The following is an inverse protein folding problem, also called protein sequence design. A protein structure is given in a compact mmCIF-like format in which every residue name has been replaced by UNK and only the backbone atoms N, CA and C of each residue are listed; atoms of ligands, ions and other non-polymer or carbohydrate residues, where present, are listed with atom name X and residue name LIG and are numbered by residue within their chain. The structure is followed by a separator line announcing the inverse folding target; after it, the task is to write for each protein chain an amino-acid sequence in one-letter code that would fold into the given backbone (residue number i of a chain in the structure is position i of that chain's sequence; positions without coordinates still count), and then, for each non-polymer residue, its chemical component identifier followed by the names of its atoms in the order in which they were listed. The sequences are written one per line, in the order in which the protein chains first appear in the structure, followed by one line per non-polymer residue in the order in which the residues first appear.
data_IF_350436836288
#
_entry.id   IF_350436836288
#
_cell.length_a   1.000
_cell.length_b   1.000
_cell.length_c   1.000
_cell.angle_alpha   90.00
_cell.angle_beta   90.00
_cell.angle_gamma   90.00
#
_symmetry.space_group_name_H-M   'P 1'
#
loop_
_entity.id
_entity.type
_entity.pdbx_description
1 polymer ?
#
# COMPACT_ATOMS: atom_id res chain seq x y z
N UNK A 1 -13.62 -10.40 13.02
CA UNK A 1 -13.83 -10.09 14.03
C UNK A 1 -15.12 -10.53 13.98
N UNK A 2 -15.66 -11.71 15.04
CA UNK A 2 -16.91 -12.02 15.04
C UNK A 2 -17.89 -10.83 15.58
N UNK A 3 -17.95 -10.24 16.08
CA UNK A 3 -18.87 -8.65 16.77
C UNK A 3 -18.05 -6.99 15.78
N UNK A 4 -18.67 -6.12 15.89
CA UNK A 4 -17.74 -4.96 15.66
C UNK A 4 -17.58 -4.35 16.59
N UNK A 5 -16.81 -3.62 17.17
CA UNK A 5 -16.47 -2.71 17.66
C UNK A 5 -17.18 -1.92 18.57
N UNK A 6 -18.35 -1.32 17.90
CA UNK A 6 -19.23 -0.57 18.46
C UNK A 6 -20.38 -1.39 19.17
N UNK A 7 -20.50 -2.40 18.93
CA UNK A 7 -21.09 -3.52 19.44
C UNK A 7 -20.30 -3.99 21.43
N UNK A 8 -19.26 -4.23 20.91
CA UNK A 8 -18.48 -4.09 22.27
C UNK A 8 -18.31 -3.15 23.22
N UNK A 9 -18.39 -1.79 22.55
CA UNK A 9 -18.42 -1.29 24.03
C UNK A 9 -19.91 -1.15 24.88
N UNK A 10 -21.05 -1.05 24.08
CA UNK A 10 -22.18 -1.76 24.13
C UNK A 10 -22.21 -2.58 25.43
N UNK A 11 -21.64 -3.53 25.01
CA UNK A 11 -21.60 -5.16 25.75
C UNK A 11 -20.82 -4.79 27.02
N UNK A 12 -19.71 -3.77 27.22
CA UNK A 12 -19.46 -3.03 27.66
C UNK A 12 -19.50 -2.03 29.33
N UNK A 13 -20.75 -1.65 28.39
CA UNK A 13 -21.28 -0.68 29.29
C UNK A 13 -20.24 0.52 29.15
N UNK A 14 -20.25 0.95 28.47
CA UNK A 14 -19.20 2.66 28.02
C UNK A 14 -20.11 3.42 27.59
N UNK A 15 -21.51 3.15 26.81
CA UNK A 15 -22.28 4.62 26.85
C UNK A 15 -23.75 3.17 26.67
N UNK A 16 -24.83 3.92 26.14
CA UNK A 16 -26.14 2.87 26.33
C UNK A 16 -27.05 3.81 25.06
N UNK A 17 -27.59 2.86 24.30
CA UNK A 17 -28.16 3.09 23.00
C UNK A 17 -29.85 2.98 23.05
N UNK A 18 -30.59 2.67 24.32
CA UNK A 18 -31.51 2.29 25.14
C UNK A 18 -32.17 1.08 24.07
N UNK A 19 -31.51 0.13 23.70
CA UNK A 19 -31.77 -1.17 23.05
C UNK A 19 -32.58 -0.63 21.96
N UNK A 20 -32.21 0.46 21.13
CA UNK A 20 -32.24 0.89 19.62
C UNK A 20 -31.28 0.20 18.86
N UNK A 21 -31.67 -1.26 18.04
CA UNK A 21 -30.63 -0.93 17.21
C UNK A 21 -30.30 -0.17 15.83
N UNK A 22 -31.37 0.66 15.51
CA UNK A 22 -31.42 1.62 14.47
C UNK A 22 -30.48 2.56 14.85
N UNK A 23 -30.20 3.14 16.09
CA UNK A 23 -29.48 4.31 16.97
C UNK A 23 -27.63 3.97 16.26
N UNK A 24 -27.71 2.44 16.54
CA UNK A 24 -26.43 1.56 16.32
C UNK A 24 -25.78 1.72 14.84
N UNK A 25 -26.69 1.26 14.31
CA UNK A 25 -27.19 1.44 12.39
C UNK A 25 -26.11 3.00 12.30
N UNK A 26 -27.06 3.89 12.86
CA UNK A 26 -26.07 5.51 12.30
C UNK A 26 -24.91 5.75 12.66
N UNK A 27 -24.37 5.22 14.05
CA UNK A 27 -23.16 5.28 14.72
C UNK A 27 -22.26 4.24 13.88
N UNK A 28 -22.72 3.00 12.97
CA UNK A 28 -21.85 2.34 12.40
C UNK A 28 -21.78 3.15 10.34
N UNK A 29 -22.50 3.65 10.17
CA UNK A 29 -22.86 4.42 8.86
C UNK A 29 -22.02 5.72 9.56
N UNK A 30 -21.59 6.36 10.57
CA UNK A 30 -20.80 7.27 11.23
C UNK A 30 -19.58 6.74 10.88
N UNK A 31 -19.18 6.05 11.28
CA UNK A 31 -18.05 5.02 11.46
C UNK A 31 -17.27 4.68 10.21
N UNK A 32 -18.34 4.35 9.30
CA UNK A 32 -17.87 4.33 7.43
C UNK A 32 -17.44 5.57 7.20
N UNK A 33 -18.22 6.30 7.51
CA UNK A 33 -17.88 7.74 7.05
C UNK A 33 -16.27 8.29 7.32
N UNK A 34 -15.53 8.06 9.02
CA UNK A 34 -15.13 8.28 9.35
C UNK A 34 -13.72 7.48 9.01
N UNK A 35 -14.07 6.23 8.02
CA UNK A 35 -13.14 5.09 7.37
C UNK A 35 -12.57 5.48 5.84
N UNK A 36 -13.67 6.34 5.96
CA UNK A 36 -13.57 7.16 4.39
C UNK A 36 -12.62 8.53 4.28
N UNK A 37 -12.59 8.92 5.45
CA UNK A 37 -11.83 10.54 5.70
C UNK A 37 -10.59 9.59 5.98
N UNK A 38 -10.44 8.87 6.65
CA UNK A 38 -8.68 8.04 7.11
C UNK A 38 -7.96 7.60 5.73
N UNK A 39 -9.25 7.16 4.66
CA UNK A 39 -8.68 6.50 3.56
C UNK A 39 -8.52 7.70 2.25
N UNK A 40 -8.80 8.76 2.77
CA UNK A 40 -8.64 9.57 2.13
C UNK A 40 -7.39 10.47 2.51
N UNK A 41 -7.31 10.79 3.81
CA UNK A 41 -6.06 11.06 4.04
C UNK A 41 -5.09 10.48 5.02
N UNK A 42 -4.57 9.45 4.96
CA UNK A 42 -3.74 8.44 5.84
C UNK A 42 -2.63 9.12 6.50
N UNK A 43 -2.02 10.50 6.31
CA UNK A 43 -1.60 11.60 7.73
C UNK A 43 -2.15 11.60 8.60
N UNK A 44 -3.27 11.35 8.48
CA UNK A 44 -4.09 11.85 9.41
C UNK A 44 -5.04 10.84 10.66
N UNK A 45 -4.17 9.98 10.25
CA UNK A 45 -4.69 8.61 11.48
C UNK A 45 -3.51 8.94 12.63
N UNK A 46 -2.55 8.88 12.68
CA UNK A 46 -2.06 9.07 14.22
C UNK A 46 -2.79 9.95 15.27
N UNK A 47 -3.40 11.43 14.61
CA UNK A 47 -3.80 11.91 15.97
C UNK A 47 -5.63 11.69 15.92
N UNK A 48 -6.26 11.25 15.03
CA UNK A 48 -7.48 10.43 15.18
C UNK A 48 -7.42 9.22 16.57
N UNK A 49 -6.03 8.12 16.12
CA UNK A 49 -5.20 6.95 17.05
C UNK A 49 -5.42 7.88 18.76
N UNK A 50 -4.64 8.91 18.63
CA UNK A 50 -4.33 9.92 20.09
C UNK A 50 -5.30 10.07 20.45
N UNK A 51 -6.75 10.70 19.65
CA UNK A 51 -7.89 11.20 20.29
C UNK A 51 -8.83 9.87 21.01
N UNK A 52 -8.71 8.93 20.01
CA UNK A 52 -9.43 7.70 20.07
C UNK A 52 -9.08 6.84 21.31
N UNK A 53 -7.62 6.89 22.14
CA UNK A 53 -7.24 6.54 22.86
C UNK A 53 -7.07 7.45 23.83
N UNK A 54 -6.87 8.39 24.15
CA UNK A 54 -7.33 9.00 25.23
C UNK A 54 -8.81 9.35 25.86
N UNK A 55 -9.00 8.85 27.35
CA UNK A 55 -10.04 9.05 28.21
C UNK A 55 -10.38 10.20 28.19
N UNK A 56 -9.40 11.40 28.75
CA UNK A 56 -9.19 12.68 29.16
C UNK A 56 -8.98 13.56 27.96
N UNK A 57 -9.39 12.99 26.63
CA UNK A 57 -9.41 14.20 26.14
C UNK A 57 -10.41 15.01 26.06
N UNK A 58 -10.07 16.66 25.57
CA UNK A 58 -11.23 17.81 26.05
C UNK A 58 -11.84 18.10 24.92
N UNK A 59 -12.67 18.36 25.84
CA UNK A 59 -14.26 18.54 24.95
C UNK A 59 -13.93 18.93 23.40
N UNK A 60 -13.48 20.34 23.55
CA UNK A 60 -13.07 21.23 22.84
C UNK A 60 -12.29 20.52 21.08
N UNK A 61 -11.64 19.29 21.84
CA UNK A 61 -10.71 18.52 20.91
C UNK A 61 -11.06 18.85 19.49
N UNK A 62 -10.28 19.42 18.04
CA UNK A 62 -10.94 19.68 16.69
C UNK A 62 -11.01 18.09 16.39
N UNK A 63 -10.98 17.14 16.62
CA UNK A 63 -10.88 16.20 16.28
C UNK A 63 -12.34 15.58 16.53
N UNK A 64 -12.66 15.59 17.79
CA UNK A 64 -13.93 15.49 18.34
C UNK A 64 -14.90 16.00 17.90
N UNK A 65 -15.25 17.28 17.43
CA UNK A 65 -16.06 18.15 16.76
C UNK A 65 -16.13 18.06 15.07
N UNK A 66 -15.17 17.51 14.71
CA UNK A 66 -15.01 16.63 13.19
C UNK A 66 -16.21 15.96 13.35
N UNK A 67 -15.72 14.65 14.25
CA UNK A 67 -16.81 13.56 14.59
C UNK A 67 -17.76 13.67 14.47
N UNK A 68 -17.76 14.25 15.67
CA UNK A 68 -19.31 14.69 16.30
C UNK A 68 -20.12 15.31 15.10
N UNK A 69 -19.52 15.76 14.18
CA UNK A 69 -20.27 16.77 12.74
C UNK A 69 -21.07 15.38 11.73
N UNK A 70 -19.72 14.46 11.67
CA UNK A 70 -19.95 13.18 10.69
C UNK A 70 -21.31 12.51 11.32
N UNK A 71 -21.38 12.31 13.07
CA UNK A 71 -22.10 11.56 13.48
C UNK A 71 -23.52 12.31 13.52
N UNK A 72 -23.69 13.61 13.46
CA UNK A 72 -24.57 14.28 13.25
C UNK A 72 -24.88 14.11 11.77
N UNK A 73 -24.60 14.27 10.91
CA UNK A 73 -25.21 13.85 9.12
C UNK A 73 -25.94 12.75 8.94
N UNK A 74 -25.98 12.00 10.27
CA UNK A 74 -26.26 9.90 10.06
C UNK A 74 -27.34 10.32 11.25
N UNK A 75 -27.33 11.00 12.35
CA UNK A 75 -28.25 10.95 13.63
C UNK A 75 -28.51 12.77 13.71
N UNK A 76 -29.19 13.63 13.35
CA UNK A 76 -29.55 14.65 14.05
C UNK A 76 -30.09 15.04 15.73
N UNK A 77 -30.54 13.91 15.83
CA UNK A 77 -30.89 14.37 17.43
C UNK A 77 -30.24 13.16 18.51
N UNK A 78 -28.35 13.06 18.20
CA UNK A 78 -27.64 12.66 18.79
C UNK A 78 -27.47 13.02 20.31
N UNK A 79 -27.33 14.67 20.28
CA UNK A 79 -27.36 15.09 21.40
C UNK A 79 -28.14 14.88 22.74
N UNK A 80 -29.52 14.52 21.98
CA UNK A 80 -30.34 14.63 23.05
C UNK A 80 -30.64 12.64 23.49
N UNK A 81 -29.56 11.88 23.18
CA UNK A 81 -29.40 10.69 23.44
C UNK A 81 -28.93 10.52 24.17
N UNK A 82 -27.87 11.14 24.54
CA UNK A 82 -26.41 10.88 25.22
C UNK A 82 -26.45 11.83 26.11
N UNK A 83 -26.03 11.68 27.12
CA UNK A 83 -25.28 12.82 28.18
C UNK A 83 -23.91 13.25 27.73
N UNK A 84 -23.72 14.83 27.80
CA UNK A 84 -22.56 15.55 27.67
C UNK A 84 -21.45 14.68 27.83
N UNK A 85 -21.69 14.33 28.81
CA UNK A 85 -20.16 13.36 29.60
C UNK A 85 -20.29 12.14 28.86
N UNK A 86 -21.08 11.69 28.17
CA UNK A 86 -20.89 10.40 27.69
C UNK A 86 -20.10 10.44 26.47
N UNK A 87 -20.50 11.94 25.49
CA UNK A 87 -20.82 11.95 24.08
C UNK A 87 -18.98 11.60 23.75
N UNK A 88 -17.43 12.42 24.49
CA UNK A 88 -16.66 11.96 24.30
C UNK A 88 -16.45 10.42 23.82
N UNK A 89 -17.07 9.86 25.01
CA UNK A 89 -16.89 7.96 24.97
C UNK A 89 -17.57 7.89 23.24
N UNK A 90 -18.72 7.73 22.65
CA UNK A 90 -19.17 7.51 21.88
C UNK A 90 -18.54 8.11 20.70
N UNK A 91 -17.23 9.30 20.63
CA UNK A 91 -16.66 9.51 19.49
C UNK A 91 -15.81 8.72 19.39
N UNK A 92 -15.01 8.83 20.73
CA UNK A 92 -14.49 7.62 20.74
C UNK A 92 -14.48 6.33 20.11
N UNK A 93 -15.80 5.62 20.27
CA UNK A 93 -16.00 4.33 20.18
C UNK A 93 -16.12 4.45 17.96
N UNK A 94 -16.66 5.53 17.44
CA UNK A 94 -16.87 5.72 16.22
C UNK A 94 -15.58 5.76 15.84
N UNK A 95 -14.27 6.31 16.34
CA UNK A 95 -12.96 6.64 15.68
C UNK A 95 -12.75 5.21 15.39
N UNK A 96 -12.51 4.58 16.46
CA UNK A 96 -12.13 3.37 16.59
C UNK A 96 -12.66 2.27 15.78
N UNK A 97 -13.38 2.09 15.53
CA UNK A 97 -14.81 1.40 14.98
C UNK A 97 -14.57 1.59 13.31
N UNK A 98 -14.20 2.94 12.93
CA UNK A 98 -14.10 3.61 11.69
C UNK A 98 -12.26 3.25 11.50
N UNK A 99 -11.50 3.22 12.27
CA UNK A 99 -10.08 3.16 12.15
C UNK A 99 -10.00 1.39 11.61
N UNK A 100 -10.70 0.70 12.58
CA UNK A 100 -10.78 -1.10 12.30
C UNK A 100 -11.25 -1.24 11.06
N UNK A 101 -12.50 -0.71 10.22
CA UNK A 101 -12.86 -0.64 8.77
C UNK A 101 -11.78 -0.50 8.00
N UNK A 102 -11.02 0.44 8.20
CA UNK A 102 -10.04 0.69 6.82
C UNK A 102 -8.28 0.31 7.41
N UNK A 103 -8.34 -0.71 8.37
CA UNK A 103 -6.88 -1.46 9.11
C UNK A 103 -6.55 -2.17 7.93
N UNK A 104 -7.17 -2.59 6.33
CA UNK A 104 -7.07 -3.32 5.18
C UNK A 104 -6.08 -2.28 4.49
N UNK A 105 -5.56 -0.97 4.70
CA UNK A 105 -4.78 -0.18 3.59
C UNK A 105 -3.51 -0.26 4.81
N UNK A 106 -2.29 -0.89 4.43
CA UNK A 106 -0.99 -0.79 5.66
C UNK A 106 -0.59 0.52 6.01
N UNK A 107 -0.59 1.70 5.31
CA UNK A 107 -0.31 2.65 5.63
C UNK A 107 -1.06 3.05 7.05
N UNK A 108 -2.28 3.13 7.24
CA UNK A 108 -3.13 3.37 8.37
C UNK A 108 -3.43 1.95 9.46
N UNK A 109 -2.97 0.88 9.07
CA UNK A 109 -2.32 -0.29 10.06
C UNK A 109 -1.01 0.19 10.50
N UNK A 110 -0.34 0.88 9.79
CA UNK A 110 0.91 0.67 10.56
C UNK A 110 0.81 2.11 11.32
N UNK A 111 0.32 3.22 10.95
CA UNK A 111 -0.31 4.54 11.78
C UNK A 111 -0.66 4.52 13.09
N UNK A 112 -2.21 3.63 13.15
CA UNK A 112 -2.73 2.80 14.27
C UNK A 112 -1.38 2.17 14.90
N UNK A 113 -0.97 1.35 14.45
CA UNK A 113 -0.37 -0.04 15.36
C UNK A 113 0.73 1.16 16.03
N UNK A 114 1.91 1.82 15.67
CA UNK A 114 2.57 2.66 15.83
C UNK A 114 2.80 3.56 16.98
N UNK A 115 1.45 4.54 16.47
CA UNK A 115 0.70 5.75 17.51
C UNK A 115 0.32 4.97 18.53
N UNK A 116 -0.13 3.49 18.68
CA UNK A 116 -0.87 3.17 19.80
C UNK A 116 0.33 2.46 20.89
N UNK A 117 1.22 1.77 19.94
CA UNK A 117 2.15 1.59 20.94
C UNK A 117 3.17 2.49 21.95
N UNK A 118 3.37 3.60 21.39
CA UNK A 118 3.87 4.75 21.37
C UNK A 118 2.80 5.19 22.85
N UNK A 119 1.79 5.48 22.62
CA UNK A 119 0.69 6.09 23.75
C UNK A 119 0.37 5.38 24.13
N UNK A 120 -0.24 4.12 24.58
CA UNK A 120 -1.17 3.21 25.26
C UNK A 120 -0.08 2.81 26.74
N UNK A 121 1.57 2.59 26.91
CA UNK A 121 1.48 2.84 27.67
C UNK A 121 1.87 3.75 28.61
N UNK A 122 1.12 4.85 28.39
CA UNK A 122 1.09 6.18 28.96
C UNK A 122 -0.43 6.55 29.65
N UNK A 123 -1.40 6.19 29.25
CA UNK A 123 -2.50 6.46 29.36
C UNK A 123 -3.21 5.96 30.68
N UNK A 124 -2.69 5.06 30.99
CA UNK A 124 -3.37 3.89 32.27
C UNK A 124 -4.01 3.24 31.83
N UNK A 125 -4.75 2.62 33.12
CA UNK A 125 -5.68 1.68 32.55
C UNK A 125 -7.35 1.80 31.93
N UNK A 126 -7.88 1.81 30.66
CA UNK A 126 -8.89 1.96 30.33
C UNK A 126 -9.45 0.75 30.07
N UNK A 127 -10.74 1.15 30.41
CA UNK A 127 -12.16 0.04 30.10
C UNK A 127 -12.01 -0.60 28.93
N UNK A 128 -11.38 0.02 27.69
CA UNK A 128 -11.36 -0.70 26.26
C UNK A 128 -10.47 -0.92 25.98
N UNK A 129 -8.88 -0.90 26.41
CA UNK A 129 -7.51 -1.44 26.51
C UNK A 129 -7.49 -2.57 25.33
N UNK A 130 -8.19 -3.95 25.86
CA UNK A 130 -8.48 -4.61 25.27
C UNK A 130 -8.53 -4.90 24.05
N UNK A 131 -9.39 -3.55 23.50
CA UNK A 131 -10.16 -3.42 21.84
C UNK A 131 -9.07 -2.89 21.84
N UNK A 132 -8.23 -1.96 21.93
CA UNK A 132 -6.94 -1.38 21.15
C UNK A 132 -6.11 -2.46 21.23
N UNK A 133 -5.65 -3.66 22.08
CA UNK A 133 -4.47 -4.43 22.05
C UNK A 133 -4.74 -5.33 20.61
N UNK A 134 -6.29 -5.91 20.71
CA UNK A 134 -6.76 -7.13 19.98
C UNK A 134 -6.34 -6.16 18.43
N UNK A 135 -6.93 -5.33 17.88
CA UNK A 135 -7.11 -4.32 16.93
C UNK A 135 -5.46 -3.80 16.55
N UNK A 136 -4.26 -3.67 17.52
CA UNK A 136 -2.79 -3.82 16.80
C UNK A 136 -2.50 -4.68 17.07
N UNK A 137 -2.51 -5.95 17.98
CA UNK A 137 -1.81 -7.35 17.74
C UNK A 137 -2.74 -7.58 15.90
N UNK A 138 -3.60 -7.95 15.31
CA UNK A 138 -3.85 -8.09 14.25
C UNK A 138 -3.48 -6.91 13.38
N UNK A 139 -3.24 -5.88 13.38
CA UNK A 139 -2.39 -5.18 12.24
C UNK A 139 -1.04 -5.46 12.61
N UNK A 140 -0.23 -5.80 13.87
CA UNK A 140 1.29 -5.28 13.86
C UNK A 140 1.53 -7.29 13.27
N UNK A 141 0.91 -8.09 13.45
CA UNK A 141 0.88 -9.72 12.79
C UNK A 141 1.08 -9.33 10.88
N UNK A 142 0.50 -8.49 10.65
CA UNK A 142 0.07 -8.58 8.96
C UNK A 142 1.62 -7.45 8.52
N UNK A 143 1.77 -6.12 9.71
CA UNK A 143 2.40 -5.90 9.31
C UNK A 143 3.85 -5.96 9.19
N UNK A 144 4.04 -7.03 10.41
CA UNK A 144 5.50 -7.99 10.36
C UNK A 144 5.98 -8.70 9.24
N UNK A 145 4.39 -9.60 8.38
CA UNK A 145 4.57 -10.86 7.78
C UNK A 145 4.60 -10.13 6.53
N UNK A 146 3.98 -8.71 5.90
CA UNK A 146 4.79 -7.73 4.90
C UNK A 146 6.46 -7.09 5.40
N UNK A 147 6.75 -6.91 6.44
CA UNK A 147 7.91 -6.35 6.69
C UNK A 147 9.04 -7.77 6.25
N UNK A 148 8.72 -8.47 7.14
CA UNK A 148 9.47 -9.88 6.82
C UNK A 148 9.68 -10.10 5.22
N UNK A 149 8.69 -9.96 4.11
CA UNK A 149 8.97 -9.86 2.49
C UNK A 149 9.75 -9.11 2.31
N UNK A 150 9.97 -7.72 2.74
CA UNK A 150 10.18 -6.69 1.70
C UNK A 150 12.11 -6.85 2.35
N UNK A 151 12.30 -7.57 3.89
CA UNK A 151 13.57 -7.85 4.12
C UNK A 151 14.22 -8.92 4.34
N UNK A 152 13.31 -9.59 3.28
CA UNK A 152 13.76 -11.35 3.01
C UNK A 152 15.00 -11.04 2.52
N UNK A 153 16.13 -12.23 2.82
CA UNK A 153 17.86 -12.20 1.86
C UNK A 153 17.30 -12.89 1.26
N UNK A 154 18.55 -13.22 0.10
CA UNK A 154 18.43 -13.68 -1.35
C UNK A 154 18.65 -15.17 -0.54
N UNK A 155 17.38 -16.23 -1.07
CA UNK A 155 17.34 -17.45 -0.74
C UNK A 155 18.53 -18.46 -2.09
N UNK A 156 19.16 -18.71 -1.58
CA UNK A 156 19.97 -20.00 -2.07
C UNK A 156 19.46 -20.46 -2.95
N UNK A 157 17.86 -20.77 -3.41
CA UNK A 157 17.19 -21.51 -4.30
C UNK A 157 16.73 -20.29 -5.49
N UNK A 158 17.32 -19.36 -5.46
CA UNK A 158 16.53 -18.12 -6.13
C UNK A 158 16.37 -19.03 -7.58
N UNK A 159 15.16 -19.84 -7.59
CA UNK A 159 14.99 -20.34 -9.12
C UNK A 159 15.93 -20.13 -10.02
N UNK A 160 16.24 -21.17 -10.31
CA UNK A 160 16.72 -20.66 -12.20
C UNK A 160 15.80 -20.21 -12.53
N UNK A 161 15.89 -18.91 -13.44
CA UNK A 161 14.75 -18.20 -13.84
C UNK A 161 14.04 -19.14 -14.65
N UNK A 162 13.29 -20.28 -14.48
CA UNK A 162 12.56 -21.29 -15.24
C UNK A 162 11.36 -20.37 -16.13
N UNK A 163 12.21 -19.90 -17.82
CA UNK A 163 11.56 -19.01 -18.34
C UNK A 163 10.48 -20.17 -19.22
N UNK A 164 9.80 -19.70 -18.98
CA UNK A 164 8.51 -20.99 -19.95
C UNK A 164 8.43 -19.95 -21.28
N UNK A 165 9.59 -20.32 -21.74
CA UNK A 165 9.60 -20.17 -23.12
C UNK A 165 8.34 -20.78 -23.94
N UNK A 166 7.10 -19.90 -24.49
CA UNK A 166 6.16 -21.01 -25.22
C UNK A 166 7.20 -21.80 -26.59
N UNK A 167 6.58 -22.77 -26.61
CA UNK A 167 6.48 -23.81 -27.99
C UNK A 167 6.05 -22.89 -29.26
N UNK A 168 6.70 -23.21 -30.05
CA UNK A 168 6.42 -22.46 -31.81
C UNK A 168 5.38 -23.46 -31.74
N UNK A 169 4.60 -22.60 -32.36
CA UNK A 169 3.32 -22.60 -32.84
C UNK A 169 3.26 -23.64 -33.66
N UNK A 170 2.78 -24.82 -33.95
CA UNK A 170 2.75 -25.42 -34.91
C UNK A 170 1.82 -24.97 -36.10
N UNK A 171 2.07 -24.65 -37.57
CA UNK A 171 1.04 -24.05 -38.72
C UNK A 171 0.83 -25.40 -39.06
N UNK A 172 -0.59 -25.94 -38.98
CA UNK A 172 -1.19 -26.77 -39.95
C UNK A 172 -1.70 -26.63 -40.93
N UNK A 173 -1.11 -26.65 -42.29
CA UNK A 173 -1.18 -26.21 -43.55
C UNK A 173 -2.82 -26.48 -43.87
N UNK A 174 -3.24 -25.66 -44.36
CA UNK A 174 -4.60 -26.33 -45.15
C UNK A 174 -4.73 -26.49 -46.49
N UNK A 175 -5.58 -27.69 -46.39
CA UNK A 175 -5.87 -27.91 -48.05
C UNK A 175 -6.90 -27.57 -48.32
N UNK A 176 -7.15 -26.97 -49.69
CA UNK A 176 -7.88 -27.08 -50.52
C UNK A 176 -9.13 -27.59 -50.17
N UNK A 177 -10.70 -27.48 -50.26
CA UNK A 177 -12.05 -28.38 -50.59
C UNK A 177 -11.86 -28.60 -52.08
N UNK A 178 -11.88 -30.32 -52.03
CA UNK A 178 -11.55 -30.60 -53.81
C UNK A 178 -12.67 -30.28 -54.09
N UNK A 179 -13.85 -29.97 -53.57
CA UNK A 179 -15.48 -29.94 -54.71
C UNK A 179 -14.98 -28.13 -55.00
N UNK A 180 -14.36 -27.25 -54.33
CA UNK A 180 -14.04 -25.98 -54.80
C UNK A 180 -13.34 -25.85 -55.97
N UNK A 181 -12.46 -26.69 -55.78
CA UNK A 181 -11.25 -26.72 -57.02
C UNK A 181 -12.08 -27.53 -58.13
N UNK A 182 -13.04 -28.44 -58.15
CA UNK A 182 -13.37 -29.10 -59.39
C UNK A 182 -14.23 -28.38 -59.68
N UNK A 183 -15.17 -27.36 -59.43
CA UNK A 183 -16.58 -26.47 -59.41
C UNK A 183 -15.41 -25.23 -60.48
N UNK A 184 -13.88 -25.01 -60.12
CA UNK A 184 -13.28 -23.99 -60.95
C UNK A 184 -12.59 -24.75 -62.11
N UNK A 185 -12.49 -25.92 -62.10
CA UNK A 185 -12.32 -26.27 -63.56
C UNK A 185 -13.13 -27.22 -64.18
N UNK A 186 -14.68 -27.38 -63.62
CA UNK A 186 -15.76 -27.28 -64.67
C UNK A 186 -16.39 -26.07 -65.16
N UNK A 187 -16.55 -24.69 -64.35
CA UNK A 187 -16.87 -23.64 -64.75
C UNK A 187 -15.52 -23.51 -66.21
N UNK A 188 -14.49 -23.73 -65.96
CA UNK A 188 -13.34 -23.38 -67.12
C UNK A 188 -13.92 -24.80 -68.36
N UNK A 189 -14.07 -25.84 -67.96
CA UNK A 189 -14.41 -27.19 -68.95
C UNK A 189 -15.61 -26.71 -69.80
N UNK A 190 -16.85 -25.88 -69.11
CA UNK A 190 -17.90 -25.72 -69.96
C UNK A 190 -19.58 -25.03 -69.39
N UNK A 191 -20.47 -24.53 -69.47
CA UNK A 191 -21.32 -23.90 -69.54
C UNK A 191 -22.05 -24.10 -68.21
N UNK A 192 -22.50 -25.81 -68.00
CA UNK A 192 -23.21 -26.41 -67.23
C UNK A 192 -22.63 -27.43 -66.18
N UNK A 193 -22.77 -27.46 -65.37
CA UNK A 193 -22.18 -29.21 -64.83
C UNK A 193 -23.19 -30.06 -64.82
N UNK A 194 -22.74 -31.30 -64.54
CA UNK A 194 -23.28 -32.33 -64.70
C UNK A 194 -25.25 -32.36 -64.37
N UNK A 195 -25.69 -31.88 -64.03
CA UNK A 195 -26.79 -31.11 -63.29
C UNK A 195 -27.79 -30.12 -64.17
N UNK A 196 -26.99 -29.84 -65.04
CA UNK A 196 -27.14 -28.84 -65.91
C UNK A 196 -27.47 -27.05 -65.47
N UNK A 197 -26.87 -27.17 -64.19
CA UNK A 197 -27.03 -25.71 -63.37
C UNK A 197 -25.88 -25.17 -64.16
N UNK A 198 -25.99 -23.94 -64.57
CA UNK A 198 -25.14 -22.93 -64.95
C UNK A 198 -23.46 -22.44 -64.16
N UNK A 199 -22.15 -22.69 -64.47
CA UNK A 199 -21.17 -22.27 -63.84
C UNK A 199 -21.56 -20.89 -63.62
N UNK A 200 -20.71 -20.47 -63.25
CA UNK A 200 -20.81 -18.66 -63.05
C UNK A 200 -19.28 -18.46 -63.98
N UNK A 201 -19.52 -17.32 -64.87
CA UNK A 201 -18.91 -17.28 -65.89
C UNK A 201 -18.04 -18.22 -66.74
N UNK A 202 -19.30 -19.55 -67.19
CA UNK A 202 -18.73 -20.83 -67.24
C UNK A 202 -18.09 -21.05 -68.39
N UNK A 203 -17.24 -21.69 -69.52
CA UNK A 203 -16.55 -21.71 -70.99
C UNK A 203 -18.20 -21.69 -71.43
N UNK A 204 -18.14 -20.94 -72.31
CA UNK A 204 -20.04 -20.69 -73.26
C UNK A 204 -19.67 -22.01 -74.37
N UNK A 205 -18.40 -22.24 -74.69
CA UNK A 205 -18.19 -23.44 -75.94
C UNK A 205 -17.89 -24.75 -75.10
N UNK A 206 -18.30 -25.99 -75.55
CA UNK A 206 -18.25 -27.21 -75.41
C UNK A 206 -16.76 -27.48 -76.11
N UNK A 207 -16.24 -28.74 -75.23
CA UNK A 207 -14.98 -29.59 -75.78
C UNK A 207 -15.28 -29.75 -77.72
N UNK A 208 -16.33 -30.06 -77.78
CA UNK A 208 -16.62 -30.70 -78.85
C UNK A 208 -16.44 -29.60 -80.29
N UNK A 209 -16.09 -28.28 -79.82
CA UNK A 209 -16.73 -27.02 -80.38
C UNK A 209 -15.02 -26.60 -81.29
N UNK A 210 -14.30 -27.76 -80.35
CA UNK A 210 -12.69 -27.24 -81.30
C UNK A 210 -11.88 -26.21 -80.63
N UNK A 211 -11.61 -25.33 -81.68
CA UNK A 211 -10.56 -24.17 -81.62
C UNK A 211 -11.28 -23.05 -80.33
N UNK A 212 -12.43 -22.51 -80.55
CA UNK A 212 -12.89 -21.71 -80.02
C UNK A 212 -13.32 -21.97 -78.21
N UNK A 213 -13.44 -23.22 -78.22
CA UNK A 213 -13.40 -23.55 -76.87
C UNK A 213 -11.95 -24.34 -75.88
N UNK A 214 -10.65 -24.22 -76.81
CA UNK A 214 -9.44 -23.90 -76.21
C UNK A 214 -8.79 -23.13 -75.85
N UNK A 215 -9.21 -21.75 -77.03
CA UNK A 215 -9.40 -20.13 -76.53
C UNK A 215 -9.26 -20.34 -75.34
N UNK A 216 -10.88 -20.44 -75.09
CA UNK A 216 -11.66 -19.52 -73.43
C UNK A 216 -10.84 -20.88 -72.24
N UNK A 217 -10.80 -22.28 -72.33
CA UNK A 217 -10.64 -23.25 -71.79
C UNK A 217 -9.36 -22.63 -71.27
N UNK A 218 -8.08 -22.69 -71.87
CA UNK A 218 -6.70 -22.34 -71.84
C UNK A 218 -6.38 -21.26 -70.58
N UNK A 219 -7.00 -20.11 -70.54
CA UNK A 219 -6.71 -18.98 -69.51
C UNK A 219 -8.07 -19.10 -68.71
N UNK A 220 -8.69 -19.44 -68.86
CA UNK A 220 -10.08 -19.81 -67.25
C UNK A 220 -9.48 -20.69 -66.76
N UNK A 221 -9.13 -22.41 -66.99
CA UNK A 221 -8.16 -22.95 -66.25
C UNK A 221 -7.15 -22.58 -65.79
N UNK A 222 -6.04 -21.59 -66.17
CA UNK A 222 -5.29 -20.99 -66.00
C UNK A 222 -5.37 -20.14 -64.85
N UNK A 223 -6.83 -19.16 -64.58
CA UNK A 223 -7.24 -18.58 -63.79
C UNK A 223 -7.49 -19.43 -62.43
N UNK A 224 -8.48 -20.44 -62.84
CA UNK A 224 -8.62 -21.28 -62.02
C UNK A 224 -7.62 -21.99 -60.80
N UNK A 225 -6.06 -22.46 -61.49
CA UNK A 225 -5.23 -22.65 -60.54
C UNK A 225 -4.72 -21.72 -59.82
N UNK A 226 -4.65 -20.31 -60.65
CA UNK A 226 -3.93 -19.14 -60.16
C UNK A 226 -5.11 -18.70 -58.90
N UNK A 227 -6.48 -18.89 -58.83
CA UNK A 227 -7.15 -18.47 -57.95
C UNK A 227 -7.14 -19.33 -57.00
N UNK A 228 -6.82 -20.81 -57.10
CA UNK A 228 -6.32 -22.05 -56.09
C UNK A 228 -4.78 -21.59 -55.45
N UNK A 229 -4.14 -21.74 -56.13
CA UNK A 229 -2.82 -21.63 -55.09
C UNK A 229 -2.67 -19.79 -54.27
N UNK A 230 -3.23 -18.65 -55.18
CA UNK A 230 -3.51 -17.63 -54.11
C UNK A 230 -4.34 -17.24 -52.69
N UNK A 231 -5.78 -18.78 -52.84
CA UNK A 231 -6.28 -18.73 -52.01
C UNK A 231 -5.32 -19.66 -50.48
N UNK A 232 -4.86 -20.71 -51.14
CA UNK A 232 -3.59 -21.80 -50.28
C UNK A 232 -2.75 -20.98 -49.74
N UNK A 233 -2.04 -20.00 -50.62
CA UNK A 233 -1.08 -19.19 -50.44
C UNK A 233 -1.92 -18.24 -49.12
N UNK A 234 -3.00 -17.43 -49.24
CA UNK A 234 -3.30 -16.36 -48.37
C UNK A 234 -3.95 -16.74 -47.08
N UNK A 235 -4.37 -17.90 -47.09
CA UNK A 235 -4.95 -18.86 -46.12
C UNK A 235 -3.64 -19.22 -45.15
N UNK A 236 -2.85 -19.86 -45.74
CA UNK A 236 -1.04 -19.88 -44.91
C UNK A 236 -0.64 -18.70 -44.41
N UNK A 237 -0.61 -18.01 -45.20
CA UNK A 237 0.12 -17.07 -44.80
C UNK A 237 -0.89 -16.17 -43.54
N UNK A 238 -1.70 -16.04 -43.83
CA UNK A 238 -3.26 -15.24 -42.46
C UNK A 238 -2.85 -16.35 -41.16
N UNK A 239 -2.55 -17.79 -41.01
CA UNK A 239 -2.20 -18.27 -40.09
C UNK A 239 -1.01 -18.21 -39.75
N UNK A 240 0.36 -18.13 -40.78
CA UNK A 240 1.62 -18.14 -40.06
C UNK A 240 1.28 -16.88 -39.49
N UNK A 241 0.78 -15.53 -39.50
CA UNK A 241 1.09 -14.57 -39.30
C UNK A 241 0.18 -14.58 -37.70
N UNK A 242 -0.63 -15.06 -37.91
CA UNK A 242 -2.00 -15.38 -36.25
C UNK A 242 -0.89 -16.20 -34.98
N UNK A 243 -0.42 -17.10 -35.71
CA UNK A 243 0.84 -17.98 -34.99
C UNK A 243 1.95 -16.63 -34.94
N UNK A 244 2.44 -16.00 -35.49
CA UNK A 244 3.66 -14.96 -35.14
C UNK A 244 3.34 -13.87 -34.15
N UNK A 245 1.77 -13.71 -34.08
CA UNK A 245 1.57 -12.51 -33.40
C UNK A 245 2.66 -12.61 -32.10
N UNK A 246 3.44 -11.70 -31.97
CA UNK A 246 4.27 -11.18 -31.03
C UNK A 246 4.21 -10.67 -29.40
N UNK A 247 3.06 -10.16 -29.76
CA UNK A 247 2.77 -9.43 -28.01
C UNK A 247 1.90 -10.03 -27.30
N UNK A 248 1.40 -10.95 -27.07
CA UNK A 248 1.33 -12.02 -25.81
C UNK A 248 2.49 -12.63 -25.26
N UNK A 249 3.09 -12.89 -26.30
CA UNK A 249 4.33 -13.78 -26.11
C UNK A 249 5.16 -13.07 -25.48
N UNK A 250 5.67 -12.06 -26.26
CA UNK A 250 6.80 -11.29 -25.79
C UNK A 250 6.32 -10.37 -24.36
N UNK A 251 4.89 -10.04 -24.14
CA UNK A 251 4.15 -9.53 -23.05
C UNK A 251 4.37 -10.18 -21.96
N UNK A 252 4.36 -11.75 -21.61
CA UNK A 252 4.26 -12.79 -21.22
C UNK A 252 5.96 -13.00 -20.76
N UNK A 253 6.62 -12.78 -21.83
CA UNK A 253 8.30 -12.61 -21.36
C UNK A 253 9.04 -11.84 -20.87
N UNK A 254 8.36 -10.42 -20.78
CA UNK A 254 8.19 -9.21 -20.19
C UNK A 254 8.04 -9.32 -18.81
N UNK A 255 6.95 -9.16 -18.92
CA UNK A 255 5.96 -9.87 -17.48
C UNK A 255 6.84 -10.82 -16.47
N UNK A 256 6.90 -11.47 -16.97
CA UNK A 256 8.58 -12.69 -15.96
C UNK A 256 9.91 -12.19 -15.98
N UNK A 257 10.36 -11.55 -16.84
CA UNK A 257 11.58 -11.37 -16.46
C UNK A 257 11.29 -9.99 -15.68
N UNK A 258 10.43 -9.24 -15.85
CA UNK A 258 9.69 -8.29 -15.06
C UNK A 258 9.90 -8.34 -13.41
N UNK A 259 8.97 -9.07 -13.22
CA UNK A 259 8.89 -10.03 -11.62
C UNK A 259 10.39 -10.90 -11.18
N UNK A 260 11.40 -11.12 -12.21
CA UNK A 260 12.30 -11.83 -11.69
C UNK A 260 13.33 -10.85 -11.05
N UNK A 261 13.47 -9.52 -11.81
CA UNK A 261 14.31 -8.67 -11.96
C UNK A 261 13.94 -7.82 -10.45
N UNK A 262 12.31 -7.53 -10.39
CA UNK A 262 11.90 -6.77 -9.22
C UNK A 262 12.45 -7.64 -8.05
N UNK A 263 12.12 -9.04 -7.98
CA UNK A 263 12.24 -10.11 -7.16
C UNK A 263 13.70 -10.02 -6.25
N UNK A 264 14.68 -10.14 -7.39
CA UNK A 264 15.92 -9.85 -6.61
C UNK A 264 16.40 -8.76 -6.47
N UNK A 265 16.07 -7.53 -6.91
CA UNK A 265 16.48 -6.47 -6.52
C UNK A 265 16.06 -5.68 -4.69
N UNK A 266 14.52 -6.33 -4.79
CA UNK A 266 13.87 -6.83 -3.48
C UNK A 266 14.46 -7.40 -2.37
N UNK A 267 15.51 -8.45 -2.82
CA UNK A 267 16.51 -9.30 -2.12
C UNK A 267 17.58 -8.30 -1.87
N UNK A 268 18.17 -7.89 -2.70
CA UNK A 268 19.39 -7.25 -2.59
C UNK A 268 19.05 -5.55 -1.44
N UNK A 269 18.11 -4.63 -1.74
CA UNK A 269 17.68 -4.39 -0.71
C UNK A 269 17.23 -4.52 0.45
N UNK A 270 17.04 -6.09 0.38
CA UNK A 270 16.69 -6.17 2.42
C UNK A 270 18.15 -6.87 2.69
N UNK A 271 18.72 -7.27 2.21
CA UNK A 271 20.28 -7.43 2.31
C UNK A 271 21.16 -6.01 2.86
N UNK A 272 21.08 -5.44 1.87
CA UNK A 272 21.39 -3.76 1.82
C UNK A 272 21.26 -3.03 3.42
N UNK A 273 19.44 -3.36 3.82
CA UNK A 273 18.96 -2.86 4.70
C UNK A 273 19.85 -3.36 6.24
N UNK A 274 19.84 -4.80 5.65
CA UNK A 274 20.08 -5.31 7.41
C UNK A 274 22.21 -4.94 7.53
N UNK A 275 22.60 -5.25 6.33
CA UNK A 275 24.08 -5.05 6.38
C UNK A 275 24.58 -3.75 6.70
N UNK A 276 23.45 -2.50 6.85
CA UNK A 276 23.62 -1.25 6.78
C UNK A 276 23.15 -0.97 8.34
N UNK A 277 22.18 -1.13 9.00
CA UNK A 277 21.39 -1.50 10.44
C UNK A 277 22.92 -2.13 11.13
N UNK A 278 23.53 -3.22 10.70
CA UNK A 278 24.33 -4.02 11.29
C UNK A 278 25.58 -2.77 11.80
N UNK A 279 25.93 -1.92 10.29
CA UNK A 279 27.20 -1.24 10.62
C UNK A 279 26.99 0.28 10.99
N UNK A 280 25.76 0.70 11.78
CA UNK A 280 25.26 1.68 11.91
C UNK A 280 25.47 1.37 13.54
N UNK A 281 24.87 0.38 13.72
CA UNK A 281 24.93 0.23 15.40
C UNK A 281 26.67 -0.14 15.88
N UNK A 282 27.39 -0.89 15.29
CA UNK A 282 28.43 -0.54 15.54
C UNK A 282 29.59 0.62 14.98
N UNK A 283 29.37 1.33 14.04
CA UNK A 283 30.02 2.52 14.36
C UNK A 283 29.61 3.54 14.99
N UNK A 284 28.52 3.76 15.25
CA UNK A 284 28.12 4.61 16.53
C UNK A 284 28.42 6.30 15.69
N UNK A 285 27.76 6.05 15.01
CA UNK A 285 27.96 7.55 13.79
C UNK A 285 26.86 7.61 12.80
N UNK A 286 26.23 8.99 12.94
CA UNK A 286 25.54 9.65 12.88
C UNK A 286 25.63 10.14 11.22
N UNK A 287 25.30 9.49 10.08
CA UNK A 287 25.94 9.65 8.44
C UNK A 287 24.94 11.01 8.24
N UNK A 288 23.74 11.00 8.84
CA UNK A 288 22.96 12.24 8.44
C UNK A 288 23.99 13.48 9.08
N UNK A 289 24.21 13.66 10.42
CA UNK A 289 24.96 14.28 11.02
C UNK A 289 26.29 14.67 11.10
N UNK A 290 26.93 13.33 10.39
CA UNK A 290 28.05 13.46 10.13
C UNK A 290 29.16 13.79 11.28
N UNK A 291 28.36 13.14 12.42
CA UNK A 291 28.87 13.16 13.68
C UNK A 291 29.00 11.87 14.78
N UNK A 292 29.89 11.77 15.32
CA UNK A 292 29.60 10.20 16.70
C UNK A 292 28.49 10.30 17.57
N UNK A 293 27.95 9.67 17.43
CA UNK A 293 26.55 9.84 18.77
C UNK A 293 27.64 9.97 20.15
N UNK A 294 28.42 9.66 20.18
CA UNK A 294 29.33 9.64 21.50
C UNK A 294 29.70 11.48 22.14
N UNK A 295 29.52 11.89 20.78
CA UNK A 295 29.77 13.74 20.78
C UNK A 295 28.42 14.48 21.08
N UNK A 296 27.07 14.08 21.49
CA UNK A 296 26.02 14.49 21.50
C UNK A 296 25.35 13.75 22.69
N UNK A 297 24.80 14.97 22.82
CA UNK A 297 23.80 14.64 24.75
C UNK A 297 22.83 13.75 23.88
N UNK A 298 22.27 12.76 25.38
CA UNK A 298 21.35 12.20 25.29
C UNK A 298 20.14 11.68 24.49
N UNK A 299 19.75 13.16 24.92
CA UNK A 299 18.23 13.64 23.56
C UNK A 299 18.80 13.43 22.19
N UNK A 300 19.87 14.11 21.92
CA UNK A 300 20.22 14.56 20.63
C UNK A 300 21.05 13.20 19.64
N UNK A 301 21.27 12.55 20.62
CA UNK A 301 21.72 10.67 20.52
C UNK A 301 20.55 9.92 20.22
N UNK A 302 19.54 9.99 21.31
CA UNK A 302 17.86 9.56 20.39
C UNK A 302 17.52 9.73 19.53
N UNK A 303 16.96 11.37 19.32
CA UNK A 303 16.50 11.78 18.01
C UNK A 303 17.67 11.52 16.51
N UNK A 304 18.33 11.22 16.79
CA UNK A 304 19.77 11.30 15.15
C UNK A 304 19.73 9.90 15.36
N UNK A 305 19.58 8.99 16.31
CA UNK A 305 19.63 7.05 15.90
C UNK A 305 18.39 7.22 15.41
N UNK A 306 17.10 7.45 16.01
CA UNK A 306 15.82 7.62 15.18
C UNK A 306 15.75 8.05 14.21
N UNK A 307 16.27 9.41 13.34
CA UNK A 307 16.40 9.68 12.07
C UNK A 307 17.31 8.87 11.44
N UNK A 308 18.37 8.41 11.42
CA UNK A 308 19.15 7.73 10.71
C UNK A 308 18.47 6.56 10.62
N UNK A 309 18.17 5.53 11.37
CA UNK A 309 17.57 4.02 11.26
C UNK A 309 16.37 4.17 10.61
N UNK A 310 15.61 5.39 10.67
CA UNK A 310 14.37 5.15 10.03
C UNK A 310 14.93 5.42 8.09
N UNK A 311 16.10 6.57 7.90
CA UNK A 311 16.59 6.44 6.75
C UNK A 311 16.62 4.88 5.94
N UNK A 312 17.37 4.65 6.97
CA UNK A 312 17.51 3.17 6.60
C UNK A 312 16.73 1.76 6.52
N UNK A 313 15.76 2.13 7.67
CA UNK A 313 15.18 0.95 7.00
C UNK A 313 13.64 1.21 6.44
N UNK A 314 13.37 2.01 6.15
CA UNK A 314 12.51 2.57 5.27
C UNK A 314 11.17 2.75 5.91
N UNK A 315 9.79 2.83 5.16
CA UNK A 315 8.05 3.14 5.77
C UNK A 315 7.91 1.95 6.36
N UNK A 316 8.42 0.48 5.98
CA UNK A 316 8.33 -0.65 6.90
C UNK A 316 9.19 -1.84 7.30
N UNK A 317 9.62 -1.53 8.41
CA UNK A 317 10.37 -2.23 9.05
C UNK A 317 9.95 -3.34 10.29
N UNK A 318 10.79 -4.84 10.33
CA UNK A 318 10.14 -5.44 11.06
C UNK A 318 10.67 -4.92 12.71
N UNK A 319 10.24 -5.86 13.45
CA UNK A 319 10.12 -5.81 15.01
C UNK A 319 11.58 -5.51 15.23
N UNK A 320 12.16 -6.38 14.89
CA UNK A 320 14.01 -6.46 14.90
C UNK A 320 14.62 -5.31 14.63
N UNK A 321 14.07 -4.26 14.04
CA UNK A 321 14.96 -2.77 13.74
C UNK A 321 14.95 -2.24 14.99
N UNK A 322 13.81 -2.16 15.64
CA UNK A 322 13.47 -1.55 17.00
C UNK A 322 14.07 -2.12 17.91
N UNK A 323 14.76 -3.46 18.12
CA UNK A 323 15.54 -4.22 18.50
C UNK A 323 17.17 -3.77 18.64
N UNK A 324 17.30 -3.45 17.09
CA UNK A 324 18.68 -2.60 16.88
C UNK A 324 18.80 -1.49 16.99
N UNK A 325 17.76 -1.10 17.45
CA UNK A 325 17.82 0.45 17.68
C UNK A 325 18.37 0.55 19.09
N UNK A 326 17.59 -0.34 19.65
CA UNK A 326 17.39 -0.22 22.31
C UNK A 326 18.51 -0.85 21.78
N UNK A 327 19.04 -1.85 21.24
CA UNK A 327 20.47 -2.22 21.71
C UNK A 327 21.73 -1.31 21.28
N UNK A 328 21.64 -0.62 20.28
CA UNK A 328 22.67 0.50 19.79
C UNK A 328 22.57 0.95 20.96
N UNK A 329 21.59 2.04 21.40
CA UNK A 329 21.14 2.93 22.44
C UNK A 329 22.12 2.24 23.91
N UNK A 330 21.28 1.21 24.30
CA UNK A 330 22.44 0.34 25.27
C UNK A 330 23.66 0.27 25.25
N UNK A 331 24.25 -0.14 24.18
CA UNK A 331 25.71 0.06 24.19
C UNK A 331 26.57 1.26 24.21
N UNK A 332 25.79 2.37 23.76
CA UNK A 332 26.43 3.48 23.76
C UNK A 332 25.84 4.54 25.25
N UNK A 333 24.88 4.18 25.86
CA UNK A 333 24.43 4.52 26.87
C UNK A 333 24.84 3.92 28.59
N UNK A 334 24.92 3.01 28.05
CA UNK A 334 24.63 1.74 29.20
C UNK A 334 23.13 1.68 30.29
N UNK A 335 23.65 1.54 31.51
CA UNK A 335 22.42 1.43 32.47
C UNK A 335 21.39 2.42 31.69
N UNK A 336 21.78 3.75 31.91
CA UNK A 336 21.35 4.75 31.88
C UNK A 336 19.84 5.16 30.78
N UNK A 337 20.17 4.31 29.45
CA UNK A 337 19.59 3.71 28.22
C UNK A 337 18.01 3.39 28.39
N UNK A 338 18.19 2.89 30.03
CA UNK A 338 16.12 2.45 29.93
C UNK A 338 15.87 3.02 31.51
N UNK A 339 16.91 3.97 31.75
CA UNK A 339 16.36 4.68 32.94
C UNK A 339 15.25 5.72 33.05
N UNK A 340 14.09 6.03 33.18
CA UNK A 340 13.43 6.77 32.88
C UNK A 340 13.97 8.57 33.14
N UNK A 341 13.55 9.33 32.37
CA UNK A 341 13.83 10.74 32.33
C UNK A 341 12.92 11.48 32.06
N UNK A 342 12.47 12.59 32.36
CA UNK A 342 11.49 13.44 31.99
C UNK A 342 11.38 13.96 30.58
N UNK A 343 10.37 13.89 30.45
CA UNK A 343 9.82 14.02 28.42
C UNK A 343 10.14 15.16 28.28
N UNK A 344 9.63 16.30 28.95
CA UNK A 344 9.53 17.74 28.82
C UNK A 344 11.03 18.15 28.85
N UNK A 345 12.28 17.49 29.34
CA UNK A 345 13.78 17.72 29.51
C UNK A 345 14.37 17.20 28.07
N UNK A 346 13.85 16.03 27.44
CA UNK A 346 14.29 15.23 26.35
C UNK A 346 13.85 16.37 24.87
N UNK A 347 12.94 16.54 25.29
CA UNK A 347 12.06 17.62 24.35
C UNK A 347 12.59 18.99 23.94
N UNK A 348 12.63 19.57 25.55
CA UNK A 348 13.90 20.66 25.14
C UNK A 348 14.75 20.95 24.56
N UNK A 349 15.56 19.58 25.05
CA UNK A 349 17.44 19.67 24.21
C UNK A 349 17.02 19.57 22.95
N UNK A 350 16.20 18.69 22.69
CA UNK A 350 16.15 18.34 20.83
C UNK A 350 15.44 19.66 20.08
N UNK A 351 14.65 20.36 21.00
CA UNK A 351 13.80 21.42 20.21
C UNK A 351 14.83 22.75 20.63
N UNK A 352 16.07 22.73 20.76
CA UNK A 352 17.02 23.88 20.99
C UNK A 352 17.56 24.14 19.46
N UNK A 353 17.32 25.13 18.86
CA UNK A 353 18.47 25.57 17.72
C UNK A 353 19.68 25.98 17.94
N UNK A 354 20.37 25.42 18.40
CA UNK A 354 21.73 26.29 18.23
C UNK A 354 22.92 26.06 17.37
N UNK A 355 22.57 25.05 16.61
CA UNK A 355 23.93 24.63 15.64
C UNK A 355 23.51 24.29 14.27
N UNK A 356 24.59 24.14 13.12
CA UNK A 356 23.68 23.75 11.88
C UNK A 356 23.32 22.33 12.02
N UNK A 357 23.34 21.21 13.21
CA UNK A 357 23.21 20.27 13.07
C UNK A 357 21.80 19.88 13.74
N UNK A 358 21.31 21.25 14.77
CA UNK A 358 19.99 21.03 15.12
C UNK A 358 18.99 21.63 14.06
N UNK A 359 19.47 22.21 13.05
CA UNK A 359 18.88 22.80 11.94
C UNK A 359 18.44 21.76 11.59
N UNK A 360 19.45 20.91 11.00
CA UNK A 360 19.33 19.88 10.21
C UNK A 360 18.48 18.92 10.50
N UNK A 361 18.28 18.51 11.78
CA UNK A 361 17.65 17.71 12.67
C UNK A 361 16.62 18.08 12.16
N UNK A 362 15.64 19.00 12.74
CA UNK A 362 14.63 19.54 12.37
C UNK A 362 14.23 19.21 11.05
N UNK A 363 14.85 19.50 10.10
CA UNK A 363 14.74 19.28 8.46
C UNK A 363 13.90 18.01 8.40
N UNK A 364 14.53 16.81 9.17
CA UNK A 364 13.98 14.94 8.89
C UNK A 364 12.47 15.39 10.03
N UNK A 365 12.09 16.11 10.60
CA UNK A 365 11.08 15.72 11.26
C UNK A 365 10.05 16.94 10.55
N UNK A 366 9.91 18.00 9.38
CA UNK A 366 9.62 18.56 8.85
C UNK A 366 8.08 18.00 8.15
N UNK A 367 8.57 16.97 7.83
CA UNK A 367 7.88 15.86 6.96
C UNK A 367 6.59 15.32 7.95
N UNK A 368 6.53 15.44 9.26
CA UNK A 368 5.26 15.05 9.61
C UNK A 368 4.18 15.92 9.89
N UNK A 369 2.97 15.23 9.83
CA UNK A 369 2.13 15.80 9.63
C UNK A 369 1.47 16.51 11.01
N UNK A 370 1.19 17.82 11.02
CA UNK A 370 1.36 18.64 12.02
C UNK A 370 -0.32 19.33 12.22
N UNK A 371 -1.54 18.75 13.49
CA UNK A 371 -2.52 18.78 13.61
C UNK A 371 -2.80 19.78 14.94
N UNK A 372 -3.99 20.92 14.43
CA UNK A 372 -4.10 21.78 15.26
C UNK A 372 -4.55 21.19 16.67
N UNK A 373 -5.29 19.88 16.67
CA UNK A 373 -5.14 19.80 18.35
C UNK A 373 -3.95 18.59 18.62
N UNK A 374 -4.38 17.49 18.63
CA UNK A 374 -3.24 16.15 18.81
C UNK A 374 -2.56 16.01 17.60
N UNK A 375 -0.95 15.66 18.17
CA UNK A 375 -0.03 15.93 17.22
C UNK A 375 0.54 14.71 17.60
N UNK A 376 1.55 14.41 16.57
CA UNK A 376 2.83 13.06 16.88
C UNK A 376 3.75 14.40 17.53
N UNK A 377 5.07 13.13 18.51
CA UNK A 377 5.63 14.00 19.36
C UNK A 377 6.86 14.84 18.67
N UNK A 378 7.24 14.22 17.04
CA UNK A 378 7.96 14.69 16.19
C UNK A 378 7.12 16.04 15.76
N UNK A 379 6.15 15.94 15.85
CA UNK A 379 5.32 17.98 15.10
C UNK A 379 5.83 18.66 16.34
N UNK A 380 5.93 18.48 17.46
CA UNK A 380 6.11 19.28 18.31
C UNK A 380 7.57 19.68 18.59
N UNK A 381 8.34 19.19 17.74
CA UNK A 381 10.07 18.83 18.06
C UNK A 381 10.06 20.38 17.09
N UNK A 382 9.31 20.23 16.01
CA UNK A 382 9.38 21.42 14.84
C UNK A 382 8.82 22.09 15.38
N UNK A 383 7.62 22.34 16.03
CA UNK A 383 7.06 23.86 16.42
C UNK A 383 7.89 24.35 17.58
N UNK A 384 8.60 23.72 18.04
CA UNK A 384 9.72 24.25 18.82
C UNK A 384 8.33 24.77 20.34
N UNK A 385 7.42 23.59 20.75
CA UNK A 385 6.31 23.86 22.16
C UNK A 385 6.91 23.83 22.95
N UNK A 386 7.26 24.10 24.25
CA UNK A 386 7.46 24.07 25.52
C UNK A 386 6.65 22.86 25.93
N UNK A 387 7.46 22.13 27.00
CA UNK A 387 6.84 21.04 27.78
C UNK A 387 5.34 21.13 28.56
N UNK A 388 4.75 22.20 28.81
CA UNK A 388 3.95 22.63 29.15
C UNK A 388 2.76 22.22 27.96
N UNK A 389 2.88 22.15 26.94
CA UNK A 389 1.93 21.81 25.70
C UNK A 389 1.71 20.15 25.56
N UNK A 390 2.31 19.42 26.52
CA UNK A 390 2.39 17.93 26.35
C UNK A 390 0.89 17.64 26.77
N UNK A 391 0.36 18.23 27.48
CA UNK A 391 -1.33 18.14 28.21
C UNK A 391 -1.89 18.14 27.12
N UNK A 392 -2.16 19.43 26.27
CA UNK A 392 -3.22 19.98 24.67
C UNK A 392 -2.59 18.64 24.06
N UNK A 393 -1.29 18.36 23.25
CA UNK A 393 -1.08 18.30 21.82
C UNK A 393 -0.46 16.88 21.72
N UNK A 394 -0.21 16.24 23.60
CA UNK A 394 -0.01 14.89 23.43
C UNK A 394 -1.09 14.10 24.48
N UNK A 395 -1.97 14.88 24.70
CA UNK A 395 -2.50 13.80 25.97
C UNK A 395 -2.23 13.17 27.27
N UNK A 396 -0.67 14.14 27.56
CA UNK A 396 0.00 13.24 27.97
C UNK A 396 0.35 14.31 29.66
N UNK A 397 0.65 13.58 30.57
CA UNK A 397 0.85 14.83 32.16
C UNK A 397 2.31 15.09 31.93
N UNK A 398 2.44 16.26 32.60
CA UNK A 398 3.87 17.12 32.41
C UNK A 398 5.00 16.30 33.06
N UNK A 399 3.99 15.31 34.11
CA UNK A 399 5.74 14.57 34.90
C UNK A 399 6.16 13.21 34.08
N UNK A 400 5.32 13.41 33.10
CA UNK A 400 5.34 11.49 31.73
C UNK A 400 6.74 11.85 31.67
N UNK A 401 7.82 10.65 32.87
CA UNK A 401 9.00 9.89 32.08
C UNK A 401 8.96 9.23 31.35
N UNK A 402 9.74 9.15 30.50
CA UNK A 402 10.73 7.84 29.32
C UNK A 402 12.02 7.46 29.43
N UNK A 403 12.20 6.44 29.17
CA UNK A 403 13.57 6.09 28.64
C UNK A 403 14.07 6.57 27.53
N UNK A 404 15.90 7.17 27.45
CA UNK A 404 15.90 7.17 26.11
C UNK A 404 15.86 6.03 25.02
N UNK A 405 15.47 4.96 25.09
CA UNK A 405 15.32 3.70 24.14
C UNK A 405 14.07 4.28 23.96
N UNK A 406 13.10 4.34 24.90
CA UNK A 406 11.23 4.29 24.65
C UNK A 406 11.38 5.66 24.22
N UNK A 407 12.00 6.92 24.13
CA UNK A 407 12.10 8.33 23.67
C UNK A 407 12.28 7.96 21.88
N UNK A 408 13.94 7.62 21.78
CA UNK A 408 14.03 6.75 20.26
C UNK A 408 13.24 6.33 19.49
N UNK A 409 12.30 5.39 20.23
CA UNK A 409 11.91 4.53 19.46
C UNK A 409 10.20 4.77 18.71
N UNK A 410 10.11 5.99 19.82
CA UNK A 410 8.58 6.90 19.81
C UNK A 410 9.24 7.95 18.48
N UNK A 411 10.37 8.48 17.91
CA UNK A 411 10.64 9.19 17.19
C UNK A 411 10.67 8.23 15.94
N UNK A 412 11.05 7.46 16.12
CA UNK A 412 11.60 6.54 14.71
C UNK A 412 10.49 5.95 14.27
N UNK A 413 8.98 5.66 15.49
CA UNK A 413 7.93 5.54 15.24
C UNK A 413 7.13 6.28 13.87
N UNK A 414 6.87 7.56 14.57
CA UNK A 414 6.89 8.50 14.21
C UNK A 414 7.17 9.13 12.56
N UNK A 415 8.47 8.90 12.44
CA UNK A 415 9.30 8.76 11.25
C UNK A 415 8.77 8.19 10.18
N UNK A 416 8.69 6.56 10.82
CA UNK A 416 7.71 5.59 10.20
C UNK A 416 6.72 5.88 9.46
N UNK A 417 5.78 6.40 10.26
CA UNK A 417 4.45 6.94 10.12
C UNK A 417 4.03 8.11 9.02
N UNK A 418 5.37 9.02 9.09
CA UNK A 418 5.02 9.89 8.01
C UNK A 418 5.16 9.64 6.74
N UNK A 419 6.43 8.34 6.79
CA UNK A 419 7.30 7.65 5.44
C UNK A 419 6.26 7.30 4.94
N UNK A 420 5.40 6.27 5.70
CA UNK A 420 3.91 5.27 4.83
C UNK A 420 2.59 6.47 4.32
N UNK A 421 2.58 7.38 4.76
CA UNK A 421 1.79 8.23 4.75
C UNK A 421 1.38 9.23 4.00
N UNK A 422 2.83 9.98 3.71
CA UNK A 422 2.91 10.59 2.53
C UNK A 422 2.29 10.17 1.36
N UNK A 423 0.99 11.64 0.78
CA UNK A 423 0.21 11.34 -0.23
C UNK A 423 1.21 10.96 -1.91
N UNK A 424 1.36 10.18 -1.92
CA UNK A 424 2.16 10.90 -3.70
C UNK A 424 1.51 11.97 -4.13
N UNK A 425 1.70 12.48 -4.80
CA UNK A 425 1.06 13.74 -5.62
C UNK A 425 0.66 13.00 -6.81
N UNK A 426 -0.94 13.55 -6.92
CA UNK A 426 -1.20 12.95 -8.09
C UNK A 426 -0.96 13.43 -9.09
N UNK A 427 -0.48 12.60 -9.74
CA UNK A 427 0.11 12.61 -11.12
C UNK A 427 -1.42 12.94 -11.94
N UNK A 428 -1.17 14.57 -12.26
CA UNK A 428 -2.36 14.86 -13.34
C UNK A 428 -2.48 14.22 -14.45
N UNK A 429 -3.08 13.62 -14.41
CA UNK A 429 -3.71 12.27 -16.20
C UNK A 429 -3.74 14.27 -16.54
N UNK A 430 -3.24 13.67 -17.96
CA UNK A 430 -3.00 14.28 -18.88
C UNK A 430 -3.97 13.97 -19.88
N UNK A 431 -5.53 15.31 -19.80
CA UNK A 431 -6.38 15.29 -20.93
C UNK A 431 -5.75 14.94 -22.26
N UNK A 432 -5.71 14.47 -22.96
CA UNK A 432 -5.82 14.11 -24.70
C UNK A 432 -7.34 13.99 -25.10
#
# INVERSE_FOLDING_TARGET
MAQDILQRFLTKRLFDLAGDDARLQKLREAADDVANLLKASPNRVASFVQVGCDLKVPPDEPILAEVATIVEKKWNSYLSAFPEKALPVVMRAVILDGLARVMAIDAVALATCLTARNFLPHLGASTDIELWEELISEAGTRLEQRARKEWALPTKNASTLELDIPATPSVTVQTLKVDWVTNLFGAAAGPHDANSKAYEAGNQHWPNTGASWSYEFAPRAAKAVAAAVDASVKANIEKVIEALKPDEHLKSFADQVGLAVASALQQAHGLERRTSMIWWKEALFSPEAEVSYRALSTAKTCAWMAVDAAAITGAYAPLMAEAVISEALRSLLGPEADEPISLATLLSDVAHRGSAIDEKLQGHFASVYRASGRTQLTSLLVEGEPAQYLGTRLGLAETTSISPVGFSLWIYRDLQIANATVVAPRTRKKST
#
